data_IF_257509022818
#
_entry.id   IF_257509022818
#
_cell.length_a   1.000
_cell.length_b   1.000
_cell.length_c   1.000
_cell.angle_alpha   90.00
_cell.angle_beta   90.00
_cell.angle_gamma   90.00
#
_symmetry.space_group_name_H-M   'P 1'
#
loop_
_entity.id
_entity.type
_entity.pdbx_description
1 polymer ?
#
# COMPACT_ATOMS: atom_id res chain seq x y z
N UNK A 1 -21.90 63.19 57.17
CA UNK A 1 -23.08 62.96 58.06
C UNK A 1 -24.50 62.41 57.55
N UNK A 2 -25.01 61.43 56.60
CA UNK A 2 -26.45 60.70 57.27
C UNK A 2 -27.17 61.50 56.15
N UNK A 3 -27.94 60.79 55.33
CA UNK A 3 -29.17 59.59 55.36
C UNK A 3 -29.82 59.44 54.26
N UNK A 4 -30.16 57.93 54.16
CA UNK A 4 -30.39 56.71 52.93
C UNK A 4 -31.85 57.52 52.58
N UNK A 5 -32.75 57.58 51.71
CA UNK A 5 -33.78 57.58 51.65
C UNK A 5 -33.96 56.51 50.35
N UNK A 6 -34.81 55.25 50.36
CA UNK A 6 -35.53 54.76 49.47
C UNK A 6 -36.66 55.19 48.91
N UNK A 7 -37.21 55.42 48.14
CA UNK A 7 -38.26 55.20 47.47
C UNK A 7 -38.97 54.72 46.20
N UNK A 8 -39.87 53.56 46.99
CA UNK A 8 -39.88 52.67 45.04
C UNK A 8 -41.24 53.53 44.37
N UNK A 9 -41.46 53.05 43.29
CA UNK A 9 -42.28 52.84 41.99
C UNK A 9 -43.04 54.12 41.29
N UNK A 10 -42.65 54.31 40.19
CA UNK A 10 -43.70 53.53 39.05
C UNK A 10 -43.46 53.86 37.51
N UNK A 11 -43.14 52.80 36.81
CA UNK A 11 -43.59 53.02 35.28
C UNK A 11 -43.61 53.18 34.09
N UNK A 12 -42.61 53.16 33.06
CA UNK A 12 -42.92 53.44 31.71
C UNK A 12 -41.92 52.49 30.97
N UNK A 13 -42.48 50.91 30.81
CA UNK A 13 -42.85 50.84 29.23
C UNK A 13 -41.81 51.94 28.35
N UNK A 14 -40.71 51.10 27.54
CA UNK A 14 -40.47 51.48 26.54
C UNK A 14 -39.23 50.68 25.77
N UNK A 15 -39.94 49.40 25.11
CA UNK A 15 -39.46 48.17 24.69
C UNK A 15 -38.62 49.17 23.59
N UNK A 16 -37.23 48.80 23.67
CA UNK A 16 -36.12 48.73 22.31
C UNK A 16 -35.85 47.69 22.20
N UNK A 17 -36.64 46.95 21.28
CA UNK A 17 -36.17 46.10 20.50
C UNK A 17 -35.02 46.52 19.46
N UNK A 18 -33.82 45.92 19.90
CA UNK A 18 -32.65 45.49 19.65
C UNK A 18 -32.66 44.68 18.70
N UNK A 19 -32.73 45.30 17.26
CA UNK A 19 -32.75 44.32 15.93
C UNK A 19 -31.30 43.57 15.97
N UNK A 20 -31.26 42.27 16.56
CA UNK A 20 -30.47 41.61 15.87
C UNK A 20 -30.85 40.79 14.41
N UNK A 21 -30.08 41.53 13.65
CA UNK A 21 -30.10 41.03 11.98
C UNK A 21 -28.95 40.77 11.86
N UNK A 22 -28.57 39.09 12.66
CA UNK A 22 -27.60 38.39 12.38
C UNK A 22 -27.84 37.89 10.99
N UNK A 23 -26.90 38.41 10.25
CA UNK A 23 -26.78 38.34 8.38
C UNK A 23 -25.62 36.67 8.85
N UNK A 24 -26.47 35.89 9.08
CA UNK A 24 -26.09 34.11 8.84
C UNK A 24 -25.81 33.83 7.70
N UNK A 25 -26.27 34.97 6.82
CA UNK A 25 -26.46 34.00 5.14
C UNK A 25 -25.07 34.20 4.33
N UNK A 26 -24.39 35.14 4.66
CA UNK A 26 -23.02 35.61 3.99
C UNK A 26 -21.14 34.31 5.06
N UNK A 27 -21.22 33.92 3.40
CA UNK A 27 -19.98 32.52 3.29
C UNK A 27 -19.13 33.88 4.00
N UNK A 28 -17.71 32.95 4.74
CA UNK A 28 -16.95 33.88 5.49
C UNK A 28 -15.87 34.17 4.54
N UNK A 29 -15.00 35.25 4.81
CA UNK A 29 -14.42 35.79 3.23
C UNK A 29 -12.67 35.73 3.61
N UNK A 30 -12.13 35.57 5.26
CA UNK A 30 -11.26 34.79 5.34
C UNK A 30 -11.13 33.61 6.10
N UNK A 31 -9.84 32.90 6.28
CA UNK A 31 -9.50 31.91 6.65
C UNK A 31 -9.59 31.81 8.41
N UNK A 32 -9.37 32.95 9.06
CA UNK A 32 -9.81 33.52 10.31
C UNK A 32 -11.53 33.44 10.86
N UNK A 33 -12.28 33.96 9.97
CA UNK A 33 -13.59 33.72 9.83
C UNK A 33 -14.01 32.81 9.92
N UNK A 34 -13.78 31.39 9.04
CA UNK A 34 -13.92 30.47 8.66
C UNK A 34 -14.04 29.26 10.02
N UNK A 35 -12.30 29.98 10.47
CA UNK A 35 -12.07 28.87 11.70
C UNK A 35 -13.03 29.21 12.84
N UNK A 36 -13.15 30.45 12.86
CA UNK A 36 -14.46 31.00 14.28
C UNK A 36 -15.07 30.11 13.97
N UNK A 37 -16.15 30.79 12.88
CA UNK A 37 -17.12 29.91 12.58
C UNK A 37 -17.41 28.34 12.54
N UNK A 38 -16.79 27.91 12.06
CA UNK A 38 -16.61 26.57 11.71
C UNK A 38 -16.58 25.84 13.14
N UNK A 39 -15.56 26.35 13.98
CA UNK A 39 -15.42 25.71 15.68
C UNK A 39 -16.57 26.09 16.44
N UNK A 40 -16.83 27.37 16.20
CA UNK A 40 -17.94 27.70 17.31
C UNK A 40 -19.11 27.71 16.98
N UNK A 41 -19.53 26.55 15.79
CA UNK A 41 -20.82 26.32 15.05
C UNK A 41 -20.74 24.98 15.32
N UNK A 42 -19.92 24.12 15.63
CA UNK A 42 -19.26 22.64 16.47
C UNK A 42 -19.69 22.91 17.49
N UNK A 43 -18.51 23.96 18.00
CA UNK A 43 -18.39 23.71 19.91
C UNK A 43 -19.42 24.04 20.69
N UNK A 44 -20.68 24.87 19.80
CA UNK A 44 -22.27 25.30 20.25
C UNK A 44 -23.04 24.30 20.32
N UNK A 45 -23.25 23.54 18.93
CA UNK A 45 -23.54 22.07 18.91
C UNK A 45 -24.13 20.97 19.41
N UNK A 46 -22.30 20.69 19.98
CA UNK A 46 -21.73 19.48 20.37
C UNK A 46 -21.06 19.48 22.00
N UNK A 47 -21.19 20.75 22.20
CA UNK A 47 -21.21 21.54 23.92
C UNK A 47 -21.47 20.61 24.72
N UNK A 48 -23.27 19.95 24.62
CA UNK A 48 -23.30 18.87 25.59
C UNK A 48 -23.32 17.45 25.50
N UNK A 49 -22.54 17.18 24.89
CA UNK A 49 -21.50 15.65 24.40
C UNK A 49 -20.41 15.37 25.50
N UNK A 50 -20.65 14.16 25.67
CA UNK A 50 -19.44 13.85 27.18
C UNK A 50 -18.13 13.82 26.61
N UNK A 51 -17.23 13.97 27.44
CA UNK A 51 -15.69 14.27 27.53
C UNK A 51 -14.82 12.46 27.38
N UNK A 52 -15.48 12.12 26.66
CA UNK A 52 -15.19 10.64 26.42
C UNK A 52 -14.33 10.60 25.08
N UNK A 53 -14.18 11.23 24.24
CA UNK A 53 -13.89 11.78 22.78
C UNK A 53 -12.58 12.51 22.56
N UNK A 54 -11.71 13.10 23.86
CA UNK A 54 -10.68 13.68 23.49
C UNK A 54 -9.65 12.47 23.06
N UNK A 55 -9.04 13.20 21.57
CA UNK A 55 -7.93 13.25 21.23
C UNK A 55 -6.69 13.10 22.47
N UNK A 56 -5.77 11.97 21.81
CA UNK A 56 -5.98 10.63 21.25
C UNK A 56 -6.65 9.69 21.74
N UNK A 57 -7.92 9.80 21.76
CA UNK A 57 -9.17 8.69 22.05
C UNK A 57 -8.41 7.40 22.42
N UNK A 58 -7.72 7.31 23.85
CA UNK A 58 -7.22 6.61 24.31
C UNK A 58 -7.64 5.00 24.90
N UNK A 59 -8.86 5.57 24.76
CA UNK A 59 -10.41 4.05 25.03
C UNK A 59 -10.05 2.95 23.70
N UNK A 60 -9.81 3.25 22.84
CA UNK A 60 -10.22 3.10 21.53
C UNK A 60 -9.04 2.54 20.42
N UNK A 61 -9.34 1.39 19.46
CA UNK A 61 -7.71 0.96 18.61
C UNK A 61 -8.91 0.33 17.50
N UNK A 62 -9.95 0.86 17.46
CA UNK A 62 -10.92 0.63 16.47
C UNK A 62 -11.18 1.26 15.89
N UNK A 63 -9.97 1.83 14.42
CA UNK A 63 -10.40 2.91 13.20
C UNK A 63 -11.87 2.99 12.76
N UNK A 64 -12.38 1.57 12.62
CA UNK A 64 -14.07 2.22 11.98
C UNK A 64 -14.69 2.90 13.28
N UNK A 65 -14.56 2.88 14.49
CA UNK A 65 -15.51 3.75 15.10
C UNK A 65 -14.65 4.78 15.66
N UNK A 66 -13.35 4.88 15.38
CA UNK A 66 -12.73 6.27 15.60
C UNK A 66 -13.43 7.48 13.76
N UNK A 67 -13.56 6.66 13.06
CA UNK A 67 -13.91 7.21 11.58
C UNK A 67 -15.30 7.61 11.66
N UNK A 68 -15.79 7.16 12.97
CA UNK A 68 -17.91 7.52 12.73
C UNK A 68 -17.95 8.50 13.73
N UNK A 69 -16.54 9.02 14.68
CA UNK A 69 -16.61 10.29 15.75
C UNK A 69 -16.10 10.80 14.87
N UNK A 70 -16.72 12.77 15.15
CA UNK A 70 -17.91 13.00 15.56
C UNK A 70 -19.29 13.00 14.95
N UNK A 71 -19.26 12.11 13.29
CA UNK A 71 -20.09 12.02 12.59
C UNK A 71 -21.48 11.66 13.10
N UNK A 72 -21.27 10.13 13.83
CA UNK A 72 -22.31 9.39 14.48
C UNK A 72 -23.62 10.59 15.09
N UNK A 73 -22.65 11.73 15.83
CA UNK A 73 -23.38 12.50 16.85
C UNK A 73 -23.89 14.18 16.66
N UNK A 74 -23.38 14.51 15.23
CA UNK A 74 -23.69 15.30 14.72
C UNK A 74 -25.19 15.57 14.04
N UNK A 75 -26.22 16.25 14.53
CA UNK A 75 -27.38 16.28 13.91
C UNK A 75 -27.01 16.72 12.70
N UNK A 76 -28.11 15.94 12.02
CA UNK A 76 -28.50 16.40 10.41
C UNK A 76 -28.36 17.21 9.82
N UNK A 77 -29.17 18.58 10.62
CA UNK A 77 -29.00 20.09 10.15
C UNK A 77 -27.66 20.59 10.00
N UNK A 78 -27.09 20.49 11.23
CA UNK A 78 -25.42 20.99 11.60
C UNK A 78 -24.56 20.45 10.18
N UNK A 79 -24.58 19.21 10.26
CA UNK A 79 -23.67 18.41 9.06
C UNK A 79 -24.02 19.10 8.22
N UNK A 80 -25.25 19.50 7.02
CA UNK A 80 -26.30 20.11 6.12
C UNK A 80 -25.57 21.24 6.05
N UNK A 81 -25.71 22.29 6.90
CA UNK A 81 -25.19 23.74 7.05
C UNK A 81 -23.79 23.89 6.78
N UNK A 82 -23.05 23.00 7.33
CA UNK A 82 -21.10 23.15 7.07
C UNK A 82 -20.98 22.94 6.12
N UNK A 83 -22.11 21.33 5.70
CA UNK A 83 -21.58 20.58 4.48
C UNK A 83 -21.86 21.95 3.10
N UNK A 84 -22.56 22.58 3.18
CA UNK A 84 -22.84 23.77 2.41
C UNK A 84 -22.47 24.87 1.69
N UNK A 85 -21.41 25.05 3.67
CA UNK A 85 -20.73 25.74 3.69
C UNK A 85 -18.96 25.65 2.92
N UNK A 86 -18.54 24.44 3.26
CA UNK A 86 -17.71 23.84 2.80
C UNK A 86 -17.66 23.49 1.42
N UNK A 87 -18.66 23.31 1.05
CA UNK A 87 -18.94 23.35 -0.30
C UNK A 87 -18.63 24.88 -1.55
N UNK A 88 -18.93 25.63 -0.91
CA UNK A 88 -18.87 26.83 -1.48
C UNK A 88 -17.19 27.57 -0.91
N UNK A 89 -16.48 26.81 -0.04
CA UNK A 89 -15.55 27.18 0.37
C UNK A 89 -14.30 27.14 -0.95
N UNK A 90 -13.46 28.43 -0.81
CA UNK A 90 -12.30 28.46 -1.80
C UNK A 90 -11.56 27.10 -1.37
N UNK A 91 -10.63 26.47 -1.94
CA UNK A 91 -9.84 25.11 -1.79
C UNK A 91 -8.34 25.83 -0.98
N UNK A 92 -8.30 26.54 -1.00
CA UNK A 92 -7.06 28.24 -0.53
C UNK A 92 -7.39 28.37 1.01
N UNK A 93 -8.76 28.01 1.24
CA UNK A 93 -9.32 28.28 2.51
C UNK A 93 -9.03 27.03 3.47
N UNK A 94 -9.75 25.97 2.97
CA UNK A 94 -9.29 24.37 3.66
C UNK A 94 -8.25 23.86 3.75
N UNK A 95 -7.54 24.52 2.93
CA UNK A 95 -5.83 24.08 3.16
C UNK A 95 -5.74 25.26 4.16
N UNK A 96 -5.54 26.27 4.40
CA UNK A 96 -5.51 27.02 5.52
C UNK A 96 -6.21 26.59 6.97
N UNK A 97 -7.28 26.03 7.06
CA UNK A 97 -7.67 25.54 8.12
C UNK A 97 -7.20 23.89 8.21
N UNK A 98 -6.83 23.13 7.38
CA UNK A 98 -6.09 21.87 7.84
C UNK A 98 -4.75 22.29 7.91
N UNK A 99 -3.89 23.24 7.76
CA UNK A 99 -2.86 23.92 8.65
C UNK A 99 -3.33 24.47 10.13
N UNK A 100 -3.91 24.88 9.62
CA UNK A 100 -3.97 25.64 11.51
C UNK A 100 -4.51 23.85 12.15
N UNK A 101 -5.36 23.19 12.17
CA UNK A 101 -5.74 22.63 12.94
C UNK A 101 -4.71 21.01 13.02
N UNK A 102 -3.76 21.01 12.23
CA UNK A 102 -2.68 20.11 12.08
C UNK A 102 -1.83 20.62 13.40
N UNK A 103 -1.30 21.82 13.28
CA UNK A 103 -0.46 22.74 14.16
C UNK A 103 -1.01 22.57 15.43
N UNK A 104 -2.33 22.73 15.15
CA UNK A 104 -3.08 22.80 17.13
C UNK A 104 -3.07 21.94 17.69
N UNK A 105 -3.36 20.66 16.53
CA UNK A 105 -2.92 19.29 17.24
C UNK A 105 -1.65 18.76 17.75
N UNK A 106 -0.76 19.38 17.35
CA UNK A 106 0.69 18.78 17.14
C UNK A 106 1.66 19.81 18.86
N UNK A 107 0.49 21.31 18.52
CA UNK A 107 0.91 22.14 20.37
C UNK A 107 -0.02 21.20 21.23
N UNK A 108 -0.83 20.28 21.14
CA UNK A 108 -1.46 20.09 22.14
C UNK A 108 -1.09 18.74 22.66
N UNK A 109 -0.56 17.64 21.78
CA UNK A 109 0.40 16.48 21.62
C UNK A 109 1.88 17.26 22.41
N UNK A 110 2.37 18.09 22.09
CA UNK A 110 3.68 18.88 23.01
C UNK A 110 3.00 19.04 24.56
N UNK A 111 1.96 19.13 25.16
CA UNK A 111 1.56 19.88 26.40
C UNK A 111 1.20 21.10 26.24
N UNK A 112 0.93 22.15 25.14
CA UNK A 112 0.69 23.71 25.25
C UNK A 112 -1.11 23.69 25.58
N UNK A 113 -1.29 24.66 26.53
CA UNK A 113 -2.70 24.71 26.61
C UNK A 113 -2.95 25.25 25.24
N UNK A 114 -4.34 24.95 24.44
CA UNK A 114 -4.98 25.23 23.94
C UNK A 114 -6.21 25.10 24.53
N UNK A 115 -7.68 26.16 23.86
CA UNK A 115 -9.26 26.03 24.14
C UNK A 115 -10.24 25.28 23.44
N UNK A 116 -9.95 24.32 25.26
CA UNK A 116 -10.99 22.77 25.03
C UNK A 116 -12.15 22.71 24.50
N UNK A 117 -12.80 24.27 24.28
CA UNK A 117 -14.03 23.67 23.70
C UNK A 117 -14.42 23.48 22.55
N UNK A 118 -13.31 23.71 21.58
CA UNK A 118 -13.05 23.16 20.24
C UNK A 118 -12.38 22.49 19.60
N UNK A 119 -12.56 21.34 20.29
CA UNK A 119 -11.80 20.06 19.94
C UNK A 119 -12.34 19.27 19.00
N UNK A 120 -14.28 18.74 19.55
CA UNK A 120 -14.76 18.09 18.56
C UNK A 120 -15.37 18.88 17.15
N UNK A 121 -14.97 20.19 17.52
CA UNK A 121 -15.44 21.10 16.52
C UNK A 121 -14.40 21.13 15.51
N UNK A 122 -13.24 21.17 15.76
CA UNK A 122 -12.11 21.16 14.72
C UNK A 122 -12.00 19.34 14.14
N UNK A 123 -12.21 18.70 14.41
CA UNK A 123 -11.99 17.57 14.10
C UNK A 123 -13.35 16.90 13.47
N UNK A 124 -14.72 17.49 14.12
CA UNK A 124 -15.98 17.28 13.27
C UNK A 124 -15.96 17.96 11.74
N UNK A 125 -15.63 19.42 12.07
CA UNK A 125 -15.47 20.14 10.38
C UNK A 125 -13.93 19.89 9.11
N UNK A 126 -12.78 19.08 9.67
CA UNK A 126 -11.82 18.52 9.30
C UNK A 126 -12.48 17.29 8.84
N UNK A 127 -13.30 16.49 9.52
CA UNK A 127 -14.19 15.42 9.14
C UNK A 127 -15.12 15.60 7.99
N UNK A 128 -15.37 16.78 7.99
CA UNK A 128 -16.61 16.95 6.66
C UNK A 128 -16.17 17.65 5.59
N UNK A 129 -14.60 18.12 5.88
CA UNK A 129 -14.08 18.45 4.74
C UNK A 129 -13.40 17.54 3.74
N UNK A 130 -12.74 16.22 4.68
CA UNK A 130 -11.83 15.43 4.07
C UNK A 130 -12.99 14.29 3.54
N UNK A 131 -14.12 14.42 3.67
CA UNK A 131 -15.43 13.58 3.13
C UNK A 131 -16.14 14.54 2.16
N UNK A 132 -15.92 15.79 2.24
CA UNK A 132 -16.42 16.33 0.52
C UNK A 132 -16.00 17.36 0.27
N UNK A 133 -14.66 17.05 0.13
CA UNK A 133 -13.66 17.37 -0.62
C UNK A 133 -12.35 16.38 -0.54
N UNK A 134 -12.64 15.13 -0.86
CA UNK A 134 -11.22 14.30 -0.16
C UNK A 134 -10.10 14.88 -1.20
N UNK A 135 -9.81 15.13 -2.27
CA UNK A 135 -8.53 15.66 -2.85
C UNK A 135 -7.54 16.84 -1.79
N UNK A 136 -8.09 17.44 -1.32
CA UNK A 136 -7.54 18.10 0.33
C UNK A 136 -6.59 17.35 1.10
N UNK A 137 -6.63 15.77 0.70
CA UNK A 137 -5.71 15.03 1.42
C UNK A 137 -4.22 15.19 0.71
N UNK A 138 -4.21 15.50 -0.56
CA UNK A 138 -2.80 15.48 -1.41
C UNK A 138 -1.71 17.15 -0.43
N UNK A 139 -2.45 18.33 0.11
CA UNK A 139 -2.25 18.97 0.54
C UNK A 139 -1.28 18.27 2.00
N UNK A 140 -2.42 17.39 2.60
CA UNK A 140 -1.82 16.87 3.95
C UNK A 140 -0.19 16.15 3.29
N UNK A 141 -0.45 15.53 2.62
CA UNK A 141 0.36 14.63 2.34
C UNK A 141 2.20 15.33 1.95
N UNK A 142 1.70 16.64 1.50
CA UNK A 142 2.67 17.48 1.28
C UNK A 142 3.16 18.06 2.09
N UNK A 143 2.36 18.34 3.66
CA UNK A 143 2.78 19.06 4.88
C UNK A 143 3.80 17.89 5.53
N UNK A 144 3.55 15.93 5.07
CA UNK A 144 4.05 15.20 5.89
C UNK A 144 4.93 14.78 5.30
N UNK A 145 5.39 15.39 3.98
CA UNK A 145 6.76 15.37 3.01
C UNK A 145 8.17 15.76 3.29
N UNK A 146 9.01 15.51 3.13
CA UNK A 146 10.50 16.17 3.25
C UNK A 146 10.45 17.30 2.76
N UNK A 147 10.47 18.46 3.06
CA UNK A 147 11.76 18.75 3.66
C UNK A 147 10.38 19.14 5.21
N UNK A 148 8.87 19.42 5.34
CA UNK A 148 8.10 19.84 5.94
C UNK A 148 8.12 19.10 7.17
N UNK A 149 7.08 17.95 7.20
CA UNK A 149 7.13 17.32 8.59
C UNK A 149 7.01 15.69 8.57
N UNK A 150 8.27 15.27 8.16
CA UNK A 150 7.70 13.54 8.09
C UNK A 150 7.46 12.66 9.09
N UNK A 151 6.46 11.83 9.19
CA UNK A 151 5.62 11.01 9.82
C UNK A 151 7.25 10.61 10.80
N UNK A 152 8.03 10.01 10.06
CA UNK A 152 9.00 9.32 10.57
C UNK A 152 9.63 10.34 12.02
N UNK A 153 9.65 11.41 11.76
CA UNK A 153 10.18 12.36 12.71
C UNK A 153 8.71 12.74 14.18
N UNK A 154 7.64 12.44 13.68
CA UNK A 154 6.49 12.88 14.58
C UNK A 154 5.44 11.26 14.99
N UNK A 155 5.84 10.91 16.00
CA UNK A 155 5.09 9.18 16.33
C UNK A 155 3.87 9.61 16.32
N UNK A 156 3.91 11.31 17.24
CA UNK A 156 2.74 10.85 18.24
C UNK A 156 1.35 11.28 17.07
N UNK A 157 1.63 12.20 15.55
CA UNK A 157 0.99 12.45 15.05
C UNK A 157 0.13 11.10 13.29
N UNK A 158 1.19 10.13 13.97
CA UNK A 158 0.88 8.81 13.21
C UNK A 158 -1.23 8.56 13.72
N UNK A 159 -1.42 8.54 15.12
CA UNK A 159 -2.64 7.87 14.90
C UNK A 159 -3.86 8.67 14.09
N UNK A 160 -3.66 10.48 14.24
CA UNK A 160 -4.16 11.53 13.60
C UNK A 160 -4.17 11.52 11.87
N UNK A 161 -2.71 11.28 11.57
CA UNK A 161 -3.12 11.06 10.53
C UNK A 161 -3.39 9.98 9.41
N UNK A 162 -3.47 8.62 10.40
CA UNK A 162 -3.98 7.52 9.69
C UNK A 162 -6.11 7.79 9.87
N UNK A 163 -6.25 8.38 10.75
CA UNK A 163 -7.74 8.93 11.15
C UNK A 163 -8.30 9.72 9.97
N UNK A 164 -7.02 10.98 9.46
CA UNK A 164 -7.46 11.47 8.22
C UNK A 164 -7.77 11.00 7.08
N UNK A 165 -6.45 10.01 6.69
CA UNK A 165 -6.59 9.53 5.82
C UNK A 165 -7.90 8.07 5.46
N UNK A 166 -8.39 7.47 6.83
CA UNK A 166 -9.56 7.24 7.12
C UNK A 166 -10.86 7.79 6.81
N UNK A 167 -11.32 8.82 6.91
CA UNK A 167 -12.21 9.65 6.62
C UNK A 167 -11.87 9.73 5.17
N UNK A 168 -11.05 10.18 4.61
CA UNK A 168 -11.18 10.37 2.83
C UNK A 168 -11.13 8.98 2.31
N UNK A 169 -11.10 7.68 2.73
CA UNK A 169 -11.26 6.24 2.62
C UNK A 169 -12.70 5.73 2.75
N UNK A 170 -13.35 6.50 3.44
CA UNK A 170 -14.82 6.71 3.26
C UNK A 170 -15.44 6.69 2.19
N UNK A 171 -15.24 8.08 1.40
CA UNK A 171 -15.39 8.46 0.03
C UNK A 171 -14.82 8.20 -1.24
N UNK A 172 -13.62 8.14 -0.89
CA UNK A 172 -12.59 7.88 -1.97
C UNK A 172 -11.48 6.53 -1.42
N UNK A 173 -11.80 4.95 -2.18
CA UNK A 173 -11.15 3.92 -1.86
C UNK A 173 -9.29 4.36 -2.42
N UNK A 174 -9.61 4.98 -3.43
CA UNK A 174 -8.31 5.35 -4.17
C UNK A 174 -7.48 6.36 -3.60
N UNK A 175 -7.64 7.41 -3.39
CA UNK A 175 -6.74 7.91 -2.13
C UNK A 175 -6.94 7.89 -1.13
N UNK A 176 -7.54 6.69 -0.45
CA UNK A 176 -7.31 5.96 0.76
C UNK A 176 -6.26 5.26 0.76
N UNK A 177 -5.90 4.07 -0.36
CA UNK A 177 -5.22 3.50 -0.93
C UNK A 177 -3.74 4.01 -1.36
N UNK A 178 -3.38 4.80 -2.09
CA UNK A 178 -2.54 5.56 -2.40
C UNK A 178 -1.65 6.42 -1.78
N UNK A 179 -2.31 7.13 -0.21
CA UNK A 179 -2.20 7.72 0.37
C UNK A 179 -1.46 6.60 1.77
N UNK A 180 -2.09 5.70 2.03
CA UNK A 180 -1.49 4.42 3.00
C UNK A 180 -0.29 3.87 1.88
N UNK A 181 -0.11 3.60 1.35
CA UNK A 181 1.17 3.01 0.72
C UNK A 181 2.24 3.88 -0.17
N UNK A 182 2.26 5.14 0.21
CA UNK A 182 2.84 6.12 0.06
C UNK A 182 3.65 6.63 1.43
N UNK A 183 3.28 6.76 2.29
CA UNK A 183 2.96 7.33 3.52
C UNK A 183 3.21 6.92 4.72
N UNK A 184 2.47 5.25 4.61
CA UNK A 184 2.10 4.30 6.12
C UNK A 184 3.14 3.40 5.78
N UNK A 185 2.80 2.69 4.67
CA UNK A 185 3.59 1.53 4.13
C UNK A 185 4.84 1.56 4.85
N UNK A 186 5.72 2.49 4.35
CA UNK A 186 6.98 2.56 4.50
C UNK A 186 7.26 2.57 6.13
N UNK A 187 7.28 3.11 7.55
CA UNK A 187 6.75 3.33 8.16
C UNK A 187 6.54 2.38 9.34
N UNK A 188 6.30 0.74 8.55
CA UNK A 188 5.86 -0.14 8.96
C UNK A 188 6.64 -1.04 8.70
N UNK A 189 8.07 -0.91 7.57
CA UNK A 189 9.04 -1.46 7.61
C UNK A 189 9.90 -1.72 8.76
N UNK A 190 10.19 -0.51 9.54
CA UNK A 190 10.87 -0.59 10.71
C UNK A 190 10.43 -0.77 12.08
N UNK A 191 10.09 -1.54 12.63
CA UNK A 191 9.19 -2.03 12.71
C UNK A 191 9.53 -2.19 14.50
N UNK A 192 10.23 -1.62 15.02
CA UNK A 192 10.72 -1.09 16.55
C UNK A 192 10.89 0.47 16.98
N UNK A 193 10.19 1.53 15.93
CA UNK A 193 10.56 2.74 16.44
C UNK A 193 8.87 3.15 16.97
N UNK A 194 7.51 2.39 16.74
CA UNK A 194 6.49 3.07 17.03
C UNK A 194 5.57 2.41 17.55
N UNK A 195 4.97 3.19 18.17
CA UNK A 195 3.85 2.74 19.06
C UNK A 195 3.03 1.37 18.71
N UNK A 196 2.48 0.60 19.09
CA UNK A 196 1.41 -0.58 18.58
C UNK A 196 0.46 -0.21 18.32
N UNK A 197 0.20 0.59 18.87
CA UNK A 197 -1.30 1.24 18.66
C UNK A 197 -1.03 2.12 17.05
N UNK A 198 -0.44 2.71 16.67
CA UNK A 198 -0.25 3.41 15.58
C UNK A 198 -0.19 2.28 14.51
N UNK A 199 0.65 1.63 14.72
CA UNK A 199 0.99 0.44 13.84
C UNK A 199 -0.95 -0.69 13.82
N UNK A 200 -1.79 -1.23 14.56
CA UNK A 200 -2.64 -1.67 14.53
C UNK A 200 -3.86 -0.90 13.58
N UNK A 201 -3.71 0.23 13.65
CA UNK A 201 -4.61 1.59 13.29
C UNK A 201 -4.27 1.36 11.57
N UNK A 202 -2.72 1.53 11.18
CA UNK A 202 -2.55 2.13 10.42
C UNK A 202 -2.86 0.57 9.21
N UNK A 203 -2.86 -0.81 10.07
CA UNK A 203 -3.43 -1.76 9.35
C UNK A 203 -4.74 -2.06 9.20
N UNK A 204 -5.71 -1.48 9.99
CA UNK A 204 -7.03 -1.33 10.10
C UNK A 204 -7.22 -0.26 8.76
N UNK A 205 -6.80 1.08 8.70
CA UNK A 205 -7.44 1.99 7.47
C UNK A 205 -7.29 0.81 6.24
N UNK A 206 -6.37 0.00 6.01
CA UNK A 206 -5.81 -0.67 4.47
C UNK A 206 -6.86 -1.67 4.18
N UNK A 207 -7.38 -2.61 5.51
CA UNK A 207 -8.54 -3.57 5.69
C UNK A 207 -8.97 -3.36 5.66
N UNK A 208 -9.68 -2.24 5.91
CA UNK A 208 -10.90 -1.30 6.25
C UNK A 208 -11.39 -1.28 4.30
N UNK A 209 -10.22 -0.47 3.51
CA UNK A 209 -10.20 -0.15 1.87
C UNK A 209 -10.34 -1.56 0.99
N UNK A 210 -9.75 -2.41 1.66
CA UNK A 210 -9.99 -3.76 0.64
C UNK A 210 -10.45 -4.57 0.93
N UNK A 211 -11.39 -4.38 2.08
CA UNK A 211 -13.07 -5.21 2.75
C UNK A 211 -13.96 -4.49 2.14
N UNK A 212 -13.87 -3.20 1.34
CA UNK A 212 -14.85 -2.73 0.99
C UNK A 212 -15.87 -3.57 -0.16
N UNK A 213 -16.79 -4.05 -0.04
CA UNK A 213 -17.91 -4.55 -1.35
C UNK A 213 -17.23 -4.40 -2.92
N UNK A 214 -16.93 -2.80 -3.16
CA UNK A 214 -16.73 -2.29 -4.05
C UNK A 214 -15.34 -2.60 -4.43
N UNK A 215 -14.01 -2.81 -3.90
CA UNK A 215 -12.96 -2.08 -3.70
C UNK A 215 -12.19 -2.94 -5.19
N UNK A 216 -12.20 -4.17 -5.16
CA UNK A 216 -11.47 -4.73 -6.44
C UNK A 216 -12.18 -4.14 -7.23
N UNK A 217 -13.32 -3.82 -8.07
CA UNK A 217 -13.61 -3.36 -9.16
C UNK A 217 -13.41 -2.03 -9.10
N UNK A 218 -13.31 -0.80 -8.10
CA UNK A 218 -12.80 0.44 -8.23
C UNK A 218 -11.83 0.59 -8.14
N UNK A 219 -10.67 -0.33 -7.24
CA UNK A 219 -9.22 -0.28 -7.00
C UNK A 219 -8.63 -0.68 -8.93
N UNK A 220 -8.98 -1.45 -9.05
CA UNK A 220 -8.43 -2.12 -10.37
C UNK A 220 -8.79 -1.49 -11.59
N UNK A 221 -9.73 -0.90 -11.66
CA UNK A 221 -10.22 0.31 -12.94
C UNK A 221 -9.50 1.44 -12.63
N UNK A 222 -8.90 1.93 -11.75
CA UNK A 222 -7.67 2.90 -11.30
C UNK A 222 -6.58 2.55 -11.32
N UNK A 223 -6.05 1.54 -11.07
CA UNK A 223 -5.19 0.81 -10.75
C UNK A 223 -3.76 1.61 -11.55
N UNK A 224 -3.78 1.95 -12.83
CA UNK A 224 -3.14 2.60 -14.12
C UNK A 224 -3.68 3.55 -14.84
N UNK A 225 -3.39 4.66 -15.18
CA UNK A 225 -4.62 5.42 -16.01
C UNK A 225 -2.98 6.45 -16.94
N UNK A 226 -3.62 6.61 -18.12
CA UNK A 226 -2.62 7.48 -18.71
C UNK A 226 -2.60 9.34 -18.06
N UNK A 227 -1.21 9.18 -17.74
CA UNK A 227 -0.58 10.41 -17.31
C UNK A 227 -1.03 10.95 -15.50
N UNK A 228 -1.44 9.92 -15.01
CA UNK A 228 -1.94 9.59 -13.95
C UNK A 228 -0.74 8.74 -13.25
N UNK A 229 -0.13 8.93 -12.14
CA UNK A 229 0.46 7.91 -11.21
C UNK A 229 0.00 6.65 -10.64
N UNK A 230 0.38 5.83 -10.55
CA UNK A 230 0.40 4.68 -10.49
C UNK A 230 -0.21 4.65 -9.35
N UNK A 231 -1.52 4.10 -8.96
CA UNK A 231 -2.26 3.77 -7.73
C UNK A 231 -1.46 3.53 -6.29
N UNK A 232 -0.96 1.86 -6.73
CA UNK A 232 0.18 1.75 -5.55
C UNK A 232 1.66 1.79 -6.27
N UNK A 233 2.32 2.49 -5.79
CA UNK A 233 3.50 2.58 -6.68
C UNK A 233 4.58 1.64 -6.10
N UNK A 234 5.56 1.24 -7.17
CA UNK A 234 6.25 0.11 -7.10
C UNK A 234 7.58 0.26 -5.92
N UNK A 235 7.82 1.23 -5.65
CA UNK A 235 8.45 1.25 -4.34
C UNK A 235 7.38 0.22 -3.37
N UNK A 236 6.25 0.85 -3.16
CA UNK A 236 5.53 0.34 -2.35
C UNK A 236 5.07 -1.47 -2.24
N UNK A 237 5.52 -1.29 -3.70
CA UNK A 237 5.56 -2.78 -3.50
C UNK A 237 6.40 -3.68 -3.55
N UNK A 238 7.49 -3.53 -4.00
CA UNK A 238 8.90 -4.02 -2.96
C UNK A 238 8.68 -3.91 -1.76
N UNK A 239 8.52 -2.97 -1.23
CA UNK A 239 8.31 -2.96 0.56
C UNK A 239 6.92 -3.95 0.70
N UNK A 240 6.09 -4.01 0.29
CA UNK A 240 4.69 -5.21 0.79
C UNK A 240 5.20 -6.24 0.74
N UNK A 241 6.04 -7.36 -0.43
CA UNK A 241 6.46 -8.47 -0.21
C UNK A 241 7.42 -8.97 1.03
N UNK A 242 8.18 -7.84 1.49
CA UNK A 242 9.39 -9.16 2.99
C UNK A 242 8.30 -9.07 4.12
N UNK A 243 7.25 -7.85 3.91
CA UNK A 243 6.03 -7.46 5.47
C UNK A 243 5.27 -8.41 5.13
N UNK A 244 5.06 -9.48 3.67
CA UNK A 244 4.31 -10.26 3.74
C UNK A 244 4.61 -11.55 3.89
N UNK A 245 5.68 -11.86 3.26
CA UNK A 245 6.49 -13.16 3.98
C UNK A 245 7.95 -12.87 4.49
N UNK A 246 7.82 -12.48 5.18
CA UNK A 246 8.89 -12.38 6.46
C UNK A 246 9.29 -13.64 6.92
N UNK A 247 10.70 -13.67 7.01
CA UNK A 247 11.44 -14.61 7.71
C UNK A 247 10.48 -15.09 9.10
N UNK A 248 11.10 -16.78 9.33
CA UNK A 248 10.37 -17.39 10.69
C UNK A 248 10.87 -16.55 11.86
N UNK A 249 11.92 -15.97 12.18
CA UNK A 249 12.47 -15.51 13.36
C UNK A 249 11.44 -13.70 13.08
N UNK A 250 11.96 -13.44 11.77
CA UNK A 250 11.01 -12.21 11.78
C UNK A 250 9.08 -11.84 11.71
N UNK A 251 8.58 -13.53 12.21
CA UNK A 251 7.01 -13.00 11.95
C UNK A 251 6.75 -12.91 12.82
N UNK A 252 6.07 -11.80 13.29
CA UNK A 252 5.26 -11.60 14.34
C UNK A 252 3.16 -12.09 13.50
N UNK A 253 2.90 -12.91 14.62
CA UNK A 253 1.63 -13.68 14.03
C UNK A 253 0.68 -12.43 13.06
N UNK A 254 0.05 -11.93 14.09
CA UNK A 254 -0.94 -11.27 14.06
C UNK A 254 -0.86 -9.49 12.50
N UNK A 255 0.56 -9.61 12.52
CA UNK A 255 1.29 -8.53 11.43
C UNK A 255 1.19 -9.17 10.39
N UNK A 256 1.87 -10.65 10.66
CA UNK A 256 2.33 -11.73 9.06
C UNK A 256 0.68 -11.76 8.45
N UNK A 257 -0.21 -12.33 8.95
CA UNK A 257 -1.74 -12.97 8.88
C UNK A 257 -2.53 -11.63 8.26
N UNK A 258 -2.22 -10.61 8.40
CA UNK A 258 -2.71 -9.05 8.14
C UNK A 258 -2.45 -9.11 6.92
N UNK A 259 -1.05 -9.24 6.63
CA UNK A 259 -0.47 -8.79 5.22
C UNK A 259 -0.59 -9.33 4.36
N UNK A 260 -1.02 -11.02 4.94
CA UNK A 260 -1.51 -11.65 3.95
C UNK A 260 -2.52 -12.26 3.27
N UNK A 261 -3.72 -11.40 4.18
CA UNK A 261 -5.34 -11.26 3.82
C UNK A 261 -5.32 -10.20 2.85
N UNK A 262 -4.77 -8.91 3.28
CA UNK A 262 -4.78 -7.63 2.16
C UNK A 262 -3.99 -8.10 0.63
N UNK A 263 -2.89 -8.83 0.61
CA UNK A 263 -2.04 -9.09 -0.25
C UNK A 263 -2.57 -9.55 -1.61
N UNK A 264 -3.34 -9.93 -2.05
CA UNK A 264 -3.94 -10.74 -3.00
C UNK A 264 -4.48 -9.58 -3.87
N UNK A 265 -5.00 -8.75 -3.35
CA UNK A 265 -5.82 -7.48 -4.30
C UNK A 265 -5.04 -6.53 -4.44
N UNK A 266 -3.43 -6.12 -3.12
CA UNK A 266 -2.29 -5.28 -3.18
C UNK A 266 -2.10 -5.65 -4.31
N UNK A 267 -1.34 -6.99 -5.05
CA UNK A 267 -0.87 -8.10 -6.18
C UNK A 267 -1.14 -7.19 -7.20
N UNK A 268 -2.98 -7.76 -6.96
CA UNK A 268 -3.31 -7.28 -8.53
C UNK A 268 -3.41 -5.74 -9.18
N UNK A 269 -3.23 -5.40 -7.73
CA UNK A 269 -3.54 -3.73 -8.22
C UNK A 269 -2.10 -3.11 -8.67
N UNK A 270 -1.04 -3.59 -8.09
CA UNK A 270 0.33 -3.51 -8.23
C UNK A 270 0.61 -3.45 -9.84
N UNK A 271 0.18 -5.04 -9.75
CA UNK A 271 0.39 -5.48 -11.38
C UNK A 271 -0.23 -5.17 -12.41
N UNK A 272 -1.60 -4.15 -12.21
CA UNK A 272 -2.32 -3.51 -13.22
C UNK A 272 -1.88 -3.43 -14.57
N UNK A 273 -2.35 -3.15 -15.51
CA UNK A 273 -1.38 -3.29 -17.24
C UNK A 273 -1.29 -1.60 -16.82
N UNK A 274 -0.26 -0.96 -17.17
CA UNK A 274 -0.25 0.43 -17.55
C UNK A 274 -0.47 0.96 -18.40
N UNK A 275 -0.60 2.29 -18.74
CA UNK A 275 -1.35 2.80 -20.04
C UNK A 275 -0.58 2.99 -20.81
N UNK A 276 -0.43 2.24 -21.46
CA UNK A 276 1.23 2.41 -22.73
C UNK A 276 2.32 1.65 -22.74
N UNK A 277 2.84 1.35 -23.75
CA UNK A 277 4.02 0.09 -24.06
C UNK A 277 4.98 0.75 -23.04
N UNK A 278 5.37 2.04 -23.20
CA UNK A 278 6.48 2.68 -22.85
C UNK A 278 6.61 2.60 -21.34
N UNK A 279 5.56 2.90 -20.88
CA UNK A 279 5.36 2.90 -19.00
C UNK A 279 4.69 1.39 -18.72
N UNK A 280 4.61 0.58 -19.26
CA UNK A 280 4.44 -0.72 -18.89
C UNK A 280 6.30 -1.45 -19.27
N UNK A 281 6.73 -0.88 -20.16
CA UNK A 281 8.37 -1.41 -20.13
C UNK A 281 9.29 -1.09 -18.92
N UNK A 282 8.74 0.14 -18.25
CA UNK A 282 9.66 0.77 -17.45
C UNK A 282 9.08 0.15 -15.94
N UNK A 283 7.99 -0.07 -15.92
CA UNK A 283 7.20 -0.57 -14.45
C UNK A 283 7.40 -2.42 -14.44
N UNK A 284 7.67 -2.91 -15.34
CA UNK A 284 8.02 -4.24 -15.97
C UNK A 284 9.51 -4.54 -15.67
N UNK A 285 10.20 -3.20 -16.24
CA UNK A 285 11.96 -2.90 -15.62
C UNK A 285 12.37 -3.36 -14.51
N UNK A 286 11.46 -2.54 -13.39
CA UNK A 286 11.49 -2.63 -12.03
C UNK A 286 11.26 -3.48 -10.90
N UNK A 287 9.82 -3.78 -11.45
CA UNK A 287 9.65 -5.00 -10.46
C UNK A 287 10.18 -6.38 -11.09
N UNK A 288 10.94 -5.94 -11.94
CA UNK A 288 11.72 -7.42 -12.57
C UNK A 288 12.81 -7.62 -11.79
N UNK A 289 13.58 -6.31 -11.46
CA UNK A 289 14.99 -6.34 -10.99
C UNK A 289 14.57 -6.56 -9.31
N UNK A 290 13.96 -5.91 -8.77
CA UNK A 290 13.67 -6.72 -7.18
C UNK A 290 13.20 -8.03 -7.05
N UNK A 291 12.65 -8.58 -8.24
CA UNK A 291 12.28 -9.74 -7.89
C UNK A 291 12.30 -10.74 -7.89
N UNK A 292 13.75 -10.64 -8.88
CA UNK A 292 14.95 -11.65 -8.64
C UNK A 292 15.71 -11.57 -7.48
N UNK A 293 15.63 -9.91 -7.22
CA UNK A 293 16.73 -9.98 -5.67
C UNK A 293 15.96 -10.84 -4.92
N UNK A 294 14.76 -10.72 -4.33
CA UNK A 294 13.95 -11.48 -3.37
C UNK A 294 13.72 -12.98 -3.77
N UNK A 295 13.88 -13.50 -5.26
CA UNK A 295 14.11 -14.42 -5.75
C UNK A 295 15.50 -15.36 -4.81
N UNK A 296 16.54 -14.38 -5.11
CA UNK A 296 18.01 -14.94 -4.78
C UNK A 296 18.22 -15.07 -3.31
N UNK A 297 17.45 -13.74 -2.60
CA UNK A 297 17.96 -13.65 -1.20
C UNK A 297 17.01 -13.66 -0.16
N UNK A 298 15.60 -14.08 -0.66
CA UNK A 298 14.62 -14.01 0.06
C UNK A 298 14.33 -15.68 0.79
N UNK A 299 13.80 -15.41 1.64
CA UNK A 299 13.37 -17.22 2.23
C UNK A 299 12.27 -17.50 1.33
N UNK A 300 12.65 -19.48 1.55
CA UNK A 300 11.66 -19.79 0.47
C UNK A 300 10.01 -19.83 0.00
N UNK A 301 9.12 -18.97 0.80
CA UNK A 301 8.33 -18.77 0.44
C UNK A 301 8.19 -17.06 -0.26
N UNK A 302 8.85 -16.38 0.09
CA UNK A 302 9.26 -14.91 -0.92
C UNK A 302 9.90 -15.09 -1.95
N UNK A 303 10.75 -15.95 -1.93
CA UNK A 303 11.72 -16.62 -3.10
C UNK A 303 10.65 -16.90 -4.66
N UNK A 304 9.74 -17.73 -4.02
CA UNK A 304 8.93 -18.68 -4.60
C UNK A 304 7.87 -17.88 -5.29
N UNK A 305 7.11 -16.83 -4.21
CA UNK A 305 6.63 -15.53 -4.77
C UNK A 305 6.95 -14.39 -6.08
N UNK A 306 7.96 -14.08 -5.32
CA UNK A 306 9.04 -13.43 -6.02
C UNK A 306 9.24 -14.27 -7.66
N UNK A 307 9.67 -15.18 -7.77
CA UNK A 307 10.12 -16.15 -9.12
C UNK A 307 8.42 -16.01 -9.69
N UNK A 308 7.65 -15.96 -9.14
CA UNK A 308 6.35 -16.17 -9.83
C UNK A 308 5.63 -14.07 -10.59
N UNK A 309 6.01 -13.37 -9.34
CA UNK A 309 5.83 -12.05 -10.30
C UNK A 309 7.17 -11.87 -11.60
N UNK A 310 8.77 -12.63 -11.42
CA UNK A 310 9.15 -12.38 -12.42
C UNK A 310 9.28 -13.14 -13.59
N UNK A 311 8.43 -14.44 -13.76
CA UNK A 311 7.98 -14.96 -14.80
C UNK A 311 6.71 -13.78 -15.35
N UNK A 312 5.90 -12.93 -14.56
CA UNK A 312 4.84 -12.34 -15.05
C UNK A 312 5.52 -11.16 -15.83
N UNK A 313 6.53 -10.43 -15.34
CA UNK A 313 7.53 -9.50 -15.73
C UNK A 313 7.83 -9.62 -17.21
N UNK A 314 8.45 -10.85 -17.73
CA UNK A 314 9.38 -11.62 -18.82
C UNK A 314 7.68 -11.93 -19.48
N UNK A 315 7.02 -11.90 -19.28
CA UNK A 315 5.29 -12.03 -20.15
C UNK A 315 5.08 -10.92 -20.72
N UNK A 316 5.23 -10.08 -19.63
CA UNK A 316 4.85 -8.60 -19.90
C UNK A 316 5.97 -7.75 -20.34
N UNK A 317 6.87 -8.31 -21.23
CA UNK A 317 8.06 -7.74 -21.34
C UNK A 317 9.32 -8.34 -21.31
N UNK A 318 9.31 -8.83 -22.68
CA UNK A 318 10.30 -9.81 -23.10
C UNK A 318 12.02 -9.15 -22.81
N UNK A 319 11.62 -7.47 -22.80
CA UNK A 319 13.26 -6.62 -22.55
C UNK A 319 13.77 -6.93 -21.26
N UNK A 320 12.71 -7.63 -20.05
CA UNK A 320 13.22 -8.05 -18.88
C UNK A 320 14.56 -9.03 -19.21
N UNK A 321 14.49 -9.55 -20.27
CA UNK A 321 15.99 -10.63 -20.61
C UNK A 321 17.07 -10.29 -20.90
N UNK A 322 17.27 -8.23 -21.06
CA UNK A 322 18.12 -7.81 -20.77
C UNK A 322 19.52 -7.84 -19.67
N UNK A 323 18.15 -7.63 -18.50
CA UNK A 323 18.52 -6.86 -17.19
C UNK A 323 19.21 -8.69 -16.42
N UNK A 324 18.36 -9.03 -16.94
CA UNK A 324 18.20 -10.45 -16.41
C UNK A 324 19.80 -11.07 -16.99
N UNK A 325 20.09 -10.69 -18.19
CA UNK A 325 21.22 -11.24 -18.88
C UNK A 325 22.80 -10.66 -17.96
N UNK A 326 22.38 -9.40 -18.02
CA UNK A 326 23.44 -8.85 -17.03
C UNK A 326 23.64 -9.24 -15.84
N UNK A 327 22.60 -9.81 -14.82
CA UNK A 327 22.98 -9.75 -13.53
C UNK A 327 22.93 -11.70 -13.44
N UNK A 328 22.66 -12.72 -14.86
CA UNK A 328 22.79 -14.08 -14.02
C UNK A 328 23.73 -14.58 -13.57
N UNK A 329 25.13 -14.25 -13.70
CA UNK A 329 26.15 -14.41 -13.00
C UNK A 329 25.73 -14.67 -11.19
N UNK A 330 25.43 -13.01 -10.97
CA UNK A 330 25.63 -12.71 -9.95
C UNK A 330 23.99 -13.40 -9.17
N UNK A 331 23.15 -13.70 -9.77
CA UNK A 331 21.64 -14.32 -8.70
C UNK A 331 21.78 -15.66 -9.55
N UNK A 332 22.16 -16.92 -8.98
CA UNK A 332 22.20 -18.20 -9.60
C UNK A 332 21.33 -19.09 -9.18
N UNK A 333 20.68 -18.72 -7.93
CA UNK A 333 19.60 -19.37 -7.28
C UNK A 333 18.57 -18.57 -8.12
N UNK A 334 18.40 -17.48 -8.37
CA UNK A 334 16.92 -16.75 -8.26
C UNK A 334 16.73 -17.08 -10.20
N UNK A 335 17.81 -17.66 -11.50
CA UNK A 335 18.09 -17.65 -12.02
C UNK A 335 17.60 -19.13 -12.33
N UNK A 336 17.58 -20.61 -11.68
CA UNK A 336 17.22 -21.26 -11.72
C UNK A 336 16.17 -21.65 -11.50
N UNK A 337 15.56 -20.81 -10.47
CA UNK A 337 13.99 -21.12 -9.95
C UNK A 337 13.09 -20.43 -11.17
N UNK A 338 13.81 -19.27 -11.84
CA UNK A 338 13.05 -18.70 -12.99
C UNK A 338 13.11 -19.46 -14.12
N UNK A 339 14.29 -19.87 -14.39
CA UNK A 339 14.03 -20.73 -15.41
C UNK A 339 13.44 -22.00 -15.28
N UNK A 340 13.40 -22.88 -14.47
CA UNK A 340 12.71 -24.03 -14.07
C UNK A 340 10.89 -23.75 -14.32
N UNK A 341 10.83 -22.31 -13.63
CA UNK A 341 9.05 -22.02 -13.44
C UNK A 341 8.80 -21.56 -15.04
N UNK A 342 9.24 -21.06 -15.61
CA UNK A 342 9.41 -21.07 -17.07
C UNK A 342 8.78 -22.15 -18.07
N UNK A 343 9.96 -23.04 -17.13
CA UNK A 343 9.86 -24.56 -17.98
C UNK A 343 8.27 -25.43 -17.68
N UNK A 344 8.28 -25.62 -16.41
CA UNK A 344 7.12 -25.63 -15.67
C UNK A 344 5.26 -25.32 -16.90
N UNK A 345 5.60 -23.98 -16.80
CA UNK A 345 4.44 -23.16 -16.98
C UNK A 345 3.99 -23.40 -18.60
N UNK A 346 5.13 -23.95 -19.55
CA UNK A 346 5.06 -24.41 -20.56
C UNK A 346 4.66 -25.60 -20.82
N UNK A 347 4.48 -26.70 -20.07
CA UNK A 347 3.63 -27.63 -20.00
C UNK A 347 2.66 -27.82 -19.79
N UNK A 348 1.81 -26.66 -18.94
CA UNK A 348 0.67 -26.68 -18.45
C UNK A 348 -0.38 -26.22 -19.09
N UNK A 349 0.24 -24.87 -20.08
CA UNK A 349 -0.42 -24.01 -20.99
C UNK A 349 -0.14 -24.21 -22.73
N UNK A 350 0.14 -25.04 -23.22
CA UNK A 350 0.71 -25.70 -23.81
C UNK A 350 1.63 -24.31 -24.99
N UNK A 351 1.52 -22.78 -24.70
CA UNK A 351 2.10 -22.15 -25.25
C UNK A 351 2.50 -20.78 -24.04
N UNK A 352 4.15 -20.85 -23.91
CA UNK A 352 4.19 -20.02 -23.14
C UNK A 352 3.67 -18.33 -23.51
N UNK A 353 3.10 -17.42 -23.16
CA UNK A 353 2.18 -16.19 -23.94
C UNK A 353 3.36 -15.18 -24.24
N UNK A 354 5.01 -15.60 -23.41
CA UNK A 354 6.19 -14.82 -24.31
C UNK A 354 6.55 -15.66 -25.80
N UNK A 355 6.32 -16.18 -26.11
CA UNK A 355 6.18 -16.89 -27.19
C UNK A 355 5.19 -16.17 -28.44
N UNK A 356 4.18 -15.37 -27.80
CA UNK A 356 3.10 -15.26 -28.97
C UNK A 356 3.62 -14.05 -29.98
N UNK A 357 4.73 -13.61 -29.90
CA UNK A 357 5.45 -12.56 -31.16
C UNK A 357 7.04 -13.58 -31.49
N UNK A 358 6.87 -13.01 -32.74
CA UNK A 358 8.57 -13.68 -33.57
C UNK A 358 9.24 -12.72 -32.83
N UNK A 359 9.38 -11.14 -32.19
CA UNK A 359 10.08 -10.75 -31.95
C UNK A 359 10.80 -11.24 -30.49
N UNK A 360 9.54 -11.82 -29.91
CA UNK A 360 9.62 -11.87 -28.27
C UNK A 360 10.63 -13.33 -27.86
N UNK A 361 10.07 -14.38 -28.80
CA UNK A 361 11.05 -15.19 -28.99
C UNK A 361 12.21 -15.42 -29.56
N UNK A 362 12.61 -14.48 -30.54
CA UNK A 362 14.20 -14.35 -30.81
C UNK A 362 14.66 -14.16 -29.63
N UNK A 363 14.03 -12.72 -28.84
CA UNK A 363 15.05 -12.18 -27.96
C UNK A 363 15.32 -13.09 -26.84
N UNK A 364 13.93 -14.52 -26.35
CA UNK A 364 14.02 -15.13 -25.37
C UNK A 364 15.44 -16.13 -25.74
N UNK A 365 15.24 -16.71 -27.20
CA UNK A 365 16.17 -17.68 -27.49
C UNK A 365 17.98 -16.86 -27.41
N UNK A 366 17.73 -15.89 -27.52
CA UNK A 366 19.15 -14.78 -27.99
C UNK A 366 19.79 -15.04 -26.39
N UNK A 367 18.56 -14.56 -25.16
CA UNK A 367 19.08 -15.09 -23.69
C UNK A 367 19.35 -15.75 -23.50
N UNK A 368 18.39 -17.14 -23.71
CA UNK A 368 18.82 -18.55 -23.55
C UNK A 368 20.67 -18.81 -24.28
N UNK A 369 20.75 -18.67 -25.08
CA UNK A 369 21.92 -19.43 -25.46
C UNK A 369 22.84 -18.33 -24.97
N UNK A 370 23.14 -17.19 -24.66
CA UNK A 370 24.32 -16.14 -23.35
C UNK A 370 24.63 -17.08 -22.21
N UNK A 371 23.10 -17.82 -21.91
CA UNK A 371 22.94 -18.28 -20.36
C UNK A 371 23.79 -19.37 -20.50
N UNK A 372 23.91 -20.40 -21.61
CA UNK A 372 24.54 -21.69 -21.87
C UNK A 372 25.89 -21.88 -21.80
N UNK A 373 26.21 -20.15 -22.63
CA UNK A 373 27.81 -19.52 -22.35
C UNK A 373 27.98 -19.48 -21.16
N UNK A 374 27.67 -18.93 -20.43
CA UNK A 374 27.47 -18.50 -18.82
C UNK A 374 27.64 -19.73 -18.04
N UNK A 375 26.59 -20.49 -18.69
CA UNK A 375 26.83 -21.75 -17.44
C UNK A 375 28.26 -22.31 -17.69
N UNK A 376 28.14 -22.71 -18.91
CA UNK A 376 29.66 -23.41 -19.49
C UNK A 376 30.64 -22.74 -18.34
N UNK A 377 30.62 -21.41 -18.59
CA UNK A 377 32.08 -20.86 -17.65
C UNK A 377 31.90 -20.84 -16.60
N UNK A 378 30.34 -20.89 -15.53
CA UNK A 378 30.50 -21.63 -14.40
C UNK A 378 30.26 -23.07 -13.83
N UNK A 379 30.83 -23.77 -14.63
CA UNK A 379 30.46 -25.16 -14.00
C UNK A 379 32.05 -25.49 -14.33
N UNK A 380 32.66 -25.09 -15.40
CA UNK A 380 34.69 -25.09 -15.65
C UNK A 380 34.99 -24.16 -14.38
N UNK A 381 34.37 -23.26 -13.46
CA UNK A 381 35.23 -22.17 -12.43
C UNK A 381 35.23 -23.22 -11.79
N UNK A 382 34.55 -24.45 -10.78
CA UNK A 382 34.65 -25.43 -10.16
C UNK A 382 34.40 -24.79 -8.75
N UNK A 383 33.40 -23.84 -8.63
CA UNK A 383 33.11 -22.99 -7.43
C UNK A 383 31.62 -24.14 -6.38
N UNK A 384 31.14 -23.71 -5.60
CA UNK A 384 29.86 -24.21 -4.77
C UNK A 384 29.00 -23.98 -5.39
N UNK A 385 28.68 -23.09 -6.58
CA UNK A 385 27.53 -23.12 -6.92
C UNK A 385 27.73 -23.71 -8.14
N UNK A 386 28.85 -24.89 -8.70
CA UNK A 386 29.02 -25.04 -10.13
C UNK A 386 27.28 -25.94 -10.50
N UNK A 387 26.74 -26.78 -9.35
CA UNK A 387 25.43 -27.65 -9.71
C UNK A 387 24.53 -26.57 -10.05
N UNK A 388 24.13 -25.32 -9.43
CA UNK A 388 23.31 -24.41 -10.19
C UNK A 388 23.29 -24.00 -11.90
N UNK A 389 24.40 -24.25 -12.30
CA UNK A 389 24.66 -23.79 -13.59
C UNK A 389 24.74 -24.53 -14.24
N UNK A 390 24.53 -26.57 -13.77
CA UNK A 390 24.46 -27.32 -14.30
C UNK A 390 23.22 -27.59 -14.52
N UNK A 391 22.15 -27.23 -13.42
CA UNK A 391 20.65 -26.89 -13.81
C UNK A 391 19.93 -25.98 -14.29
N UNK A 392 20.57 -25.09 -14.12
CA UNK A 392 20.27 -24.02 -15.49
C UNK A 392 20.76 -24.05 -16.64
N UNK A 393 21.44 -24.60 -17.13
CA UNK A 393 22.08 -25.24 -18.50
C UNK A 393 21.13 -26.07 -19.02
N UNK A 394 20.33 -27.46 -18.36
CA UNK A 394 18.91 -28.05 -18.37
C UNK A 394 18.07 -27.71 -19.07
N UNK A 395 17.87 -26.82 -18.11
CA UNK A 395 16.51 -25.85 -18.28
C UNK A 395 16.82 -24.77 -19.12
N UNK A 396 17.84 -23.79 -19.82
CA UNK A 396 18.02 -23.06 -20.90
C UNK A 396 17.79 -23.83 -22.52
N UNK A 397 18.60 -25.30 -22.37
CA UNK A 397 18.64 -26.16 -23.21
C UNK A 397 17.36 -26.53 -23.85
N UNK A 398 16.02 -27.07 -22.73
CA UNK A 398 15.04 -26.97 -22.89
C UNK A 398 13.93 -26.00 -23.14
N UNK A 399 13.92 -24.71 -23.15
CA UNK A 399 13.72 -23.46 -23.04
C UNK A 399 13.90 -23.39 -25.28
N UNK A 400 15.39 -23.34 -25.26
CA UNK A 400 15.81 -23.38 -26.65
C UNK A 400 15.21 -24.16 -27.42
N UNK A 401 15.17 -25.40 -26.86
CA UNK A 401 14.69 -26.58 -27.99
C UNK A 401 12.91 -26.75 -28.09
N UNK A 402 12.09 -26.21 -27.19
CA UNK A 402 10.69 -25.33 -27.12
C UNK A 402 10.17 -24.48 -28.36
N UNK A 403 11.34 -23.35 -28.12
CA UNK A 403 11.42 -22.38 -29.22
C UNK A 403 11.51 -22.44 -30.68
N UNK A 404 12.46 -23.34 -30.93
CA UNK A 404 12.49 -24.31 -32.38
C UNK A 404 11.57 -24.59 -32.88
N UNK A 405 10.90 -25.61 -31.70
CA UNK A 405 9.69 -26.61 -32.29
C UNK A 405 8.32 -25.94 -32.49
N UNK A 406 8.23 -24.49 -31.73
CA UNK A 406 6.97 -23.83 -32.17
C UNK A 406 7.39 -23.35 -33.98
N UNK A 407 8.69 -23.05 -34.44
CA UNK A 407 8.64 -22.52 -35.69
C UNK A 407 8.51 -23.45 -36.95
N UNK A 408 8.75 -25.00 -36.63
CA UNK A 408 8.64 -25.76 -37.81
C UNK A 408 7.77 -26.86 -37.45
N UNK A 409 6.63 -27.12 -37.94
CA UNK A 409 5.66 -28.12 -37.70
C UNK A 409 6.28 -29.47 -37.84
N UNK A 410 6.99 -30.02 -36.92
CA UNK A 410 7.36 -31.67 -37.31
C UNK A 410 6.93 -31.90 -36.07
N UNK A 411 6.60 -33.29 -35.34
CA UNK A 411 6.51 -34.33 -34.42
C UNK A 411 7.01 -34.47 -33.55
N UNK A 412 7.09 -34.58 -32.03
CA UNK A 412 7.49 -35.17 -30.88
C UNK A 412 8.51 -35.84 -31.20
N UNK A 413 9.87 -35.89 -31.15
CA UNK A 413 10.65 -36.60 -30.27
C UNK A 413 10.91 -37.01 -29.44
N UNK A 414 10.30 -37.94 -28.29
CA UNK A 414 10.44 -38.07 -27.05
C UNK A 414 11.63 -38.10 -26.47
N UNK A 415 11.58 -36.92 -25.46
CA UNK A 415 12.31 -37.39 -24.33
C UNK A 415 12.81 -38.12 -23.97
N UNK A 416 13.80 -39.10 -23.69
CA UNK A 416 14.11 -40.12 -23.20
C UNK A 416 14.76 -39.50 -21.39
N UNK A 417 14.02 -39.70 -20.34
CA UNK A 417 14.58 -39.52 -19.43
C UNK A 417 15.72 -40.37 -19.01
N UNK A 418 17.03 -39.78 -19.05
CA UNK A 418 18.03 -40.78 -18.18
C UNK A 418 17.98 -41.08 -16.79
N UNK A 419 17.60 -42.05 -16.60
CA UNK A 419 17.53 -42.41 -14.79
C UNK A 419 18.47 -42.59 -14.79
N UNK A 420 19.63 -42.12 -14.01
CA UNK A 420 20.86 -42.33 -12.89
C UNK A 420 20.76 -43.48 -12.65
N UNK A 421 20.59 -44.85 -12.66
CA UNK A 421 20.85 -45.99 -11.71
C UNK A 421 21.95 -46.06 -11.40
N UNK A 422 22.38 -45.70 -9.87
CA UNK A 422 23.42 -46.16 -9.23
C UNK A 422 23.01 -47.52 -8.83
N UNK A 423 23.92 -48.36 -9.27
CA UNK A 423 24.14 -50.18 -8.97
C UNK A 423 25.34 -50.25 -7.55
N UNK A 424 24.52 -50.82 -6.72
CA UNK A 424 24.75 -50.97 -5.54
C UNK A 424 24.74 -52.92 -5.77
N UNK A 425 26.07 -53.49 -6.08
CA UNK A 425 26.16 -55.08 -6.43
C UNK A 425 25.29 -55.59 -4.95
N UNK A 426 24.59 -56.75 -4.88
CA UNK A 426 24.51 -57.53 -4.09
C UNK A 426 25.01 -58.95 -4.64
N UNK A 427 26.40 -59.57 -3.86
CA UNK A 427 26.79 -60.63 -3.46
C UNK A 427 25.76 -61.31 -2.27
N UNK A 428 25.13 -62.41 -3.18
CA UNK A 428 24.55 -63.66 -2.19
C UNK A 428 25.34 -64.52 -1.98
N UNK A 429 26.15 -64.83 -0.99
CA UNK A 429 26.37 -66.26 -0.30
C UNK A 429 25.12 -67.22 0.29
N UNK A 430 25.01 -67.76 -0.53
CA UNK A 430 23.80 -68.65 0.34
C UNK A 430 24.72 -69.94 1.30
N UNK A 431 24.10 -69.95 2.54
CA UNK A 431 24.06 -70.89 3.11
C UNK A 431 23.16 -71.55 3.73
N UNK A 432 23.06 -73.13 3.28
CA UNK A 432 21.36 -74.16 3.74
C UNK A 432 22.06 -75.17 3.57
N UNK A 433 22.36 -75.83 5.14
CA UNK A 433 22.04 -77.07 5.76
C UNK A 433 22.20 -77.01 7.21
N UNK A 434 20.72 -77.12 8.10
CA UNK A 434 19.80 -78.47 8.10
C UNK A 434 20.65 -79.15 9.50
N UNK A 435 19.79 -79.02 10.50
CA UNK A 435 20.05 -80.35 11.07
C UNK A 435 21.50 -81.38 11.28
N UNK A 436 21.86 -81.29 12.42
CA UNK A 436 21.89 -82.06 13.99
C UNK A 436 22.40 -80.87 15.28
#
# INVERSE_FOLDING_TARGET
MEKLRIKTASTSMEEEEDNENDDDSTFPSSPEEINSKLVDYFGRALSKLSVEYKYPWPGTNQLPFLTDIPFARIPEPVYKTAADWIDKAHVYTLHKFIDWSFFWILDRLQGKPTDPHCELGVLAALSIILRSKPVVVDHILTLLSPPHHPLENLPEMIPFTVWMMAQVAKVDLRLGLSSWAKFLLPLLRDTFQFNPRSRILMLQLIKNVVSHPKARDILLSNAANKGVQRLFPVPSFEMLLPLTFPASFERVKDVTEWFQAVYPLLKEVALADAPGIKDMKQVTQSIFEFSLKFAEQGNAVLAKEATEIAVWCLTKNVDCCKHWDEVYMDNPKASVALLKKLVEEWEEDHSLKLSSSRRDTRILNRTMKSFVVKNVKGITEGGVSGFLYEEADMYCKEISTRLLSRGNGFPKCCVATVLVAVGAVATLVLSSSMQD
#
